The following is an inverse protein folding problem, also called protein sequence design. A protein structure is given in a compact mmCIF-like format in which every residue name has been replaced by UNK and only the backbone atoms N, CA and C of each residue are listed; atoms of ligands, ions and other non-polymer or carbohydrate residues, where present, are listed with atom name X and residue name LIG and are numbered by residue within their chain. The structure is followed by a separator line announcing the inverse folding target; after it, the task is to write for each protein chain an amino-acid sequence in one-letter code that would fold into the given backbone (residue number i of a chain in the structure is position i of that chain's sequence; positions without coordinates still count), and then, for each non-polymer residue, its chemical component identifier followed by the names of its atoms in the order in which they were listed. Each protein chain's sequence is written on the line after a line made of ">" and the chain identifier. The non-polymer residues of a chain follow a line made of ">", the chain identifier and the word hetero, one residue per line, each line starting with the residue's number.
data_IF_266407075307
#
_entry.id   IF_266407075307
#
_cell.length_a   1.000
_cell.length_b   1.000
_cell.length_c   1.000
_cell.angle_alpha   90.00
_cell.angle_beta   90.00
_cell.angle_gamma   90.00
#
_symmetry.space_group_name_H-M   'P 1'
#
loop_
_entity.id
_entity.type
_entity.pdbx_description
1 polymer ?
#
# COMPACT_ATOMS: atom_id res chain seq x y z
N UNK A 1 -4.36 34.39 -4.22
CA UNK A 1 -3.68 33.24 -4.14
C UNK A 1 -4.57 32.25 -3.57
N UNK A 2 -5.26 30.71 -3.65
CA UNK A 2 -6.30 30.32 -2.89
C UNK A 2 -5.40 29.36 -2.47
N UNK A 3 -5.96 29.17 -0.91
CA UNK A 3 -5.22 27.84 0.34
C UNK A 3 -5.72 26.80 0.02
N UNK A 4 -4.88 25.55 0.10
CA UNK A 4 -4.91 24.46 0.18
C UNK A 4 -4.62 23.65 1.37
N UNK A 5 -5.24 22.29 1.58
CA UNK A 5 -5.25 21.44 2.75
C UNK A 5 -5.17 20.26 2.17
N UNK A 6 -4.78 19.09 3.24
CA UNK A 6 -4.69 18.00 2.94
C UNK A 6 -6.10 17.50 3.82
N UNK A 7 -6.91 16.69 3.08
CA UNK A 7 -7.84 16.38 3.37
C UNK A 7 -8.34 15.03 4.10
N UNK A 8 -7.00 14.41 2.92
CA UNK A 8 -7.22 12.52 3.14
C UNK A 8 -5.69 12.53 2.79
N UNK A 9 -5.14 11.17 3.86
CA UNK A 9 -4.25 10.37 3.03
C UNK A 9 -4.33 8.77 2.88
N UNK A 10 -3.70 8.10 2.16
CA UNK A 10 -3.52 6.95 1.89
C UNK A 10 -2.17 6.36 1.42
N UNK A 11 -1.71 5.38 2.42
CA UNK A 11 -0.77 4.76 2.37
C UNK A 11 -1.02 2.87 2.35
N UNK A 12 -0.06 2.16 1.54
CA UNK A 12 -0.04 1.27 1.21
C UNK A 12 1.86 0.51 1.62
N UNK A 13 2.44 0.29 2.33
CA UNK A 13 3.66 0.16 3.06
C UNK A 13 4.13 -1.37 3.21
N UNK A 14 5.29 -1.73 3.35
CA UNK A 14 6.12 -3.05 3.89
C UNK A 14 5.78 -3.42 5.52
N UNK A 15 5.06 -2.18 6.30
CA UNK A 15 4.69 -2.09 7.13
C UNK A 15 3.25 -1.76 7.95
N UNK A 16 2.11 -1.71 6.87
CA UNK A 16 1.09 -1.52 7.22
C UNK A 16 0.23 -1.76 5.61
N UNK A 17 -1.38 -1.72 5.87
CA UNK A 17 -2.76 -1.69 4.81
C UNK A 17 -3.11 -0.09 5.95
N UNK A 18 -3.20 0.68 4.89
CA UNK A 18 -3.63 2.34 5.31
C UNK A 18 -3.27 3.16 6.61
N UNK A 19 -3.42 4.13 7.06
CA UNK A 19 -2.97 4.94 7.32
C UNK A 19 -2.13 4.67 8.73
N UNK A 20 -3.33 4.42 9.60
CA UNK A 20 -3.28 3.87 10.86
C UNK A 20 -2.49 2.75 11.58
N UNK A 21 -2.41 2.06 10.87
CA UNK A 21 -1.76 -0.02 10.85
C UNK A 21 -0.28 1.10 10.78
N UNK A 22 -0.02 1.94 9.61
CA UNK A 22 1.54 2.40 9.09
C UNK A 22 2.30 2.87 10.08
N UNK A 23 0.93 4.09 10.62
CA UNK A 23 1.35 5.06 11.66
C UNK A 23 1.63 4.03 12.80
N UNK A 24 1.29 3.21 13.43
CA UNK A 24 1.09 2.63 14.45
C UNK A 24 2.47 1.98 14.41
N UNK A 25 2.85 0.92 13.27
CA UNK A 25 3.74 0.26 13.18
C UNK A 25 5.17 1.08 13.30
N UNK A 26 5.28 2.11 12.49
CA UNK A 26 5.97 3.54 12.73
C UNK A 26 6.71 3.89 13.73
N UNK A 27 5.70 4.01 14.89
CA UNK A 27 6.10 4.85 15.74
C UNK A 27 6.50 3.56 16.81
N UNK A 28 5.82 1.93 16.62
CA UNK A 28 6.15 1.18 17.44
C UNK A 28 8.15 0.76 16.83
N UNK A 29 8.38 1.32 15.72
CA UNK A 29 9.66 0.60 15.50
C UNK A 29 9.63 -0.47 14.55
N UNK A 30 8.51 -1.03 14.12
CA UNK A 30 8.65 -2.23 13.50
C UNK A 30 9.38 -1.79 12.00
N UNK A 31 10.04 -2.98 11.65
CA UNK A 31 10.78 -3.09 10.68
C UNK A 31 9.79 -3.90 9.27
N UNK A 32 9.56 -3.31 8.02
CA UNK A 32 9.60 -4.30 7.28
C UNK A 32 10.25 -4.87 6.35
N UNK A 33 11.44 -4.61 6.53
CA UNK A 33 12.71 -5.28 5.67
C UNK A 33 12.67 -6.51 6.28
N UNK A 34 12.82 -7.52 4.58
CA UNK A 34 12.85 -9.17 5.15
C UNK A 34 13.66 -9.85 4.15
N UNK A 35 13.72 -10.54 4.32
CA UNK A 35 14.45 -11.58 2.96
C UNK A 35 13.38 -11.78 1.77
N UNK A 36 13.91 -11.80 0.43
CA UNK A 36 13.46 -11.17 -0.55
C UNK A 36 13.09 -12.86 -0.79
N UNK A 37 11.84 -13.47 -0.81
CA UNK A 37 10.58 -14.61 -1.26
C UNK A 37 10.35 -14.75 -2.68
N UNK A 38 10.22 -13.66 -3.27
CA UNK A 38 9.42 -13.76 -4.63
C UNK A 38 10.17 -14.15 -5.92
N UNK A 39 11.86 -14.77 -5.63
CA UNK A 39 12.24 -14.76 -6.49
C UNK A 39 13.85 -15.17 -5.99
N UNK A 40 15.00 -15.95 -7.24
CA UNK A 40 15.92 -16.43 -6.47
C UNK A 40 17.12 -15.08 -6.22
N UNK A 41 17.71 -14.97 -5.03
CA UNK A 41 18.65 -13.71 -4.52
C UNK A 41 20.01 -14.33 -4.58
N UNK A 42 20.04 -15.24 -4.43
CA UNK A 42 21.73 -15.87 -4.16
C UNK A 42 23.01 -15.25 -4.99
N UNK A 43 22.88 -15.07 -6.21
CA UNK A 43 23.85 -14.57 -6.86
C UNK A 43 23.95 -13.05 -6.61
N UNK A 44 22.84 -12.10 -5.95
CA UNK A 44 22.82 -10.83 -5.77
C UNK A 44 23.35 -10.33 -4.15
N UNK A 45 24.10 -9.36 -4.17
CA UNK A 45 24.75 -8.40 -3.53
C UNK A 45 24.03 -8.19 -1.92
N UNK A 46 22.56 -8.01 -3.13
CA UNK A 46 21.45 -7.77 -1.94
C UNK A 46 20.62 -8.32 -1.68
N UNK A 47 20.11 -8.85 -0.85
CA UNK A 47 19.28 -10.32 -0.55
C UNK A 47 18.13 -9.92 0.63
N UNK A 48 17.40 -8.74 0.76
CA UNK A 48 16.80 -8.10 1.47
C UNK A 48 16.17 -6.89 0.71
N UNK A 49 14.36 -6.95 0.97
CA UNK A 49 14.46 -5.60 1.10
C UNK A 49 12.80 -5.00 2.33
N UNK A 50 12.13 -3.89 1.73
CA UNK A 50 11.16 -3.94 2.09
C UNK A 50 9.65 -4.14 1.20
N UNK A 51 9.48 -4.74 0.89
CA UNK A 51 8.12 -5.68 0.00
C UNK A 51 6.75 -5.95 0.61
N UNK A 52 5.76 -5.48 0.00
CA UNK A 52 4.36 -6.18 0.16
C UNK A 52 4.13 -7.80 -0.19
N UNK A 53 4.15 -8.45 0.32
CA UNK A 53 4.18 -10.36 -0.24
C UNK A 53 2.55 -10.28 -0.60
N UNK A 54 2.84 -11.38 -1.34
CA UNK A 54 1.27 -12.07 -1.52
C UNK A 54 0.74 -13.46 -0.71
N UNK A 55 2.06 -13.74 0.02
CA UNK A 55 2.34 -14.94 0.70
C UNK A 55 1.21 -14.65 2.08
N UNK A 56 0.15 -15.24 2.14
CA UNK A 56 -0.72 -15.48 3.41
C UNK A 56 -0.16 -15.68 4.76
N UNK A 57 1.23 -16.17 4.51
CA UNK A 57 2.39 -16.55 5.25
C UNK A 57 3.08 -15.38 6.16
N UNK A 58 3.62 -14.67 5.15
CA UNK A 58 4.09 -13.28 5.14
C UNK A 58 3.70 -12.63 6.37
N UNK A 59 4.57 -11.72 7.09
CA UNK A 59 4.56 -10.60 7.84
C UNK A 59 3.79 -9.55 7.60
N UNK A 60 4.10 -9.05 5.98
CA UNK A 60 3.96 -8.13 4.86
C UNK A 60 2.91 -8.31 4.11
N UNK A 61 1.93 -9.16 4.51
CA UNK A 61 0.77 -10.28 3.52
C UNK A 61 -0.36 -9.14 3.31
N UNK A 62 -0.43 -8.87 2.07
CA UNK A 62 -1.50 -8.08 1.56
C UNK A 62 -2.22 -8.52 0.53
N UNK A 63 -3.81 -8.51 0.51
CA UNK A 63 -4.63 -9.33 -0.40
C UNK A 63 -4.97 -8.37 -1.16
N UNK A 64 -4.20 -8.32 -2.53
CA UNK A 64 -4.60 -7.22 -3.80
C UNK A 64 -5.79 -7.20 -4.75
N UNK A 65 -6.20 -8.59 -4.23
CA UNK A 65 -7.57 -9.44 -4.56
C UNK A 65 -9.12 -8.63 -4.03
N UNK A 66 -8.53 -8.12 -2.81
CA UNK A 66 -9.86 -7.10 -2.26
C UNK A 66 -10.30 -6.21 -2.61
N UNK A 67 -8.85 -5.07 -3.73
CA UNK A 67 -9.03 -3.92 -4.07
C UNK A 67 -9.06 -3.51 -5.81
N UNK A 68 -8.81 -4.70 -6.40
CA UNK A 68 -8.10 -4.84 -7.62
C UNK A 68 -8.80 -6.11 -8.32
N UNK A 69 -9.77 -6.32 -9.58
CA UNK A 69 -10.04 -7.19 -10.24
C UNK A 69 -8.76 -7.74 -10.77
N UNK A 70 -9.14 -8.94 -10.91
CA UNK A 70 -8.36 -9.71 -11.53
C UNK A 70 -7.60 -9.71 -12.78
N UNK A 71 -8.33 -9.20 -13.68
CA UNK A 71 -7.87 -8.84 -15.01
C UNK A 71 -7.07 -7.42 -14.92
N UNK A 72 -7.66 -6.45 -14.43
CA UNK A 72 -6.74 -5.44 -14.18
C UNK A 72 -4.97 -5.77 -13.08
N UNK A 73 -4.88 -6.24 -11.93
CA UNK A 73 -3.60 -7.16 -11.91
C UNK A 73 -2.94 -7.55 -12.98
N UNK A 74 -3.13 -8.55 -13.67
CA UNK A 74 -2.05 -8.79 -14.82
C UNK A 74 -2.54 -8.38 -15.83
N UNK A 75 -2.80 -6.76 -15.74
CA UNK A 75 -2.65 -5.46 -17.16
C UNK A 75 -1.60 -4.97 -16.39
N UNK A 76 -1.76 -4.63 -15.26
CA UNK A 76 -0.99 -3.28 -14.42
C UNK A 76 0.29 -4.29 -13.87
N UNK A 77 1.54 -3.11 -13.78
CA UNK A 77 2.80 -3.77 -12.66
C UNK A 77 2.34 -3.42 -11.25
N UNK A 78 2.98 -3.90 -10.56
CA UNK A 78 2.39 -3.74 -8.63
C UNK A 78 2.96 -2.07 -8.43
N UNK A 79 3.60 -1.56 -9.13
CA UNK A 79 3.66 0.08 -9.05
C UNK A 79 2.37 0.89 -9.26
N UNK A 80 1.67 0.51 -9.90
CA UNK A 80 0.41 0.86 -10.59
C UNK A 80 -0.10 0.77 -9.44
N UNK A 81 -0.86 -0.77 -9.27
CA UNK A 81 -1.64 -1.01 -8.26
C UNK A 81 -1.55 -0.77 -7.36
N UNK A 82 -0.43 -0.38 -6.15
CA UNK A 82 -0.14 0.07 -4.68
C UNK A 82 -0.78 1.33 -5.43
N UNK A 83 -0.42 2.18 -6.38
CA UNK A 83 -1.40 3.37 -6.85
C UNK A 83 -2.57 3.92 -6.13
N UNK A 84 -3.21 3.00 -6.89
CA UNK A 84 -4.76 2.28 -7.07
C UNK A 84 -5.36 2.30 -5.64
N UNK A 85 -4.92 1.54 -4.82
CA UNK A 85 -4.92 1.04 -3.54
C UNK A 85 -4.50 2.48 -2.56
N UNK A 86 -3.39 2.75 -2.77
CA UNK A 86 -3.26 4.28 -1.97
C UNK A 86 -4.49 5.31 -1.98
N UNK A 87 -4.90 5.78 -3.08
CA UNK A 87 -5.27 6.60 -3.53
C UNK A 87 -6.45 6.19 -3.48
N UNK A 88 -7.20 5.21 -3.24
CA UNK A 88 -8.61 4.25 -2.58
C UNK A 88 -8.80 4.64 -0.86
N UNK A 89 -7.47 4.23 -0.66
CA UNK A 89 -7.54 5.02 0.98
C UNK A 89 -7.77 6.54 1.10
N UNK A 90 -6.92 7.06 0.31
CA UNK A 90 -6.90 8.68 0.10
C UNK A 90 -8.23 8.90 0.41
N UNK A 91 -8.84 8.67 -0.63
CA UNK A 91 -10.23 9.46 -1.31
C UNK A 91 -11.11 8.71 -0.04
N UNK A 92 -11.15 8.20 0.62
CA UNK A 92 -12.29 7.15 1.19
C UNK A 92 -11.81 8.23 2.63
N UNK A 93 -10.69 8.54 3.41
CA UNK A 93 -9.80 9.33 4.62
C UNK A 93 -10.39 10.61 4.34
N UNK A 94 -10.50 11.14 2.98
CA UNK A 94 -10.50 12.48 2.72
C UNK A 94 -12.82 12.30 2.75
N UNK A 95 -13.46 11.73 2.62
CA UNK A 95 -14.62 11.48 2.77
C UNK A 95 -15.53 12.45 0.89
N UNK A 96 -14.49 12.51 0.37
CA UNK A 96 -14.89 13.69 -0.93
C UNK A 96 -15.21 12.56 -1.80
N UNK A 97 -15.74 11.22 -1.57
CA UNK A 97 -16.97 10.64 -2.67
C UNK A 97 -18.12 10.13 -2.16
N UNK A 98 -18.49 10.71 -0.48
CA UNK A 98 -19.37 11.26 -0.14
C UNK A 98 -20.42 12.30 -0.27
N UNK A 99 -19.87 13.29 -1.03
CA UNK A 99 -19.72 14.58 -1.11
C UNK A 99 -21.12 14.72 -2.44
N UNK A 100 -22.22 15.31 -2.27
CA UNK A 100 -23.22 15.98 -2.98
C UNK A 100 -22.91 16.66 -3.96
N UNK A 101 -23.32 17.04 -5.33
CA UNK A 101 -22.95 17.97 -5.85
C UNK A 101 -23.70 19.18 -5.68
N UNK A 102 -23.61 19.60 -4.57
CA UNK A 102 -24.78 21.15 -3.98
C UNK A 102 -23.44 21.80 -3.43
N UNK A 103 -22.55 21.34 -2.74
CA UNK A 103 -21.33 22.24 -2.13
C UNK A 103 -19.89 22.32 -2.83
#
# INVERSE_FOLDING_TARGET
>A
MRRVVITGLGLLTSIGEGVEETWNNLLSTKSGIQKITSFEVDNLPCKIAGFISNDENSPNYFNIDKYIKKKDINRNDRFIQYGIIAANFAIKDSGIDNLSDQQ
#
